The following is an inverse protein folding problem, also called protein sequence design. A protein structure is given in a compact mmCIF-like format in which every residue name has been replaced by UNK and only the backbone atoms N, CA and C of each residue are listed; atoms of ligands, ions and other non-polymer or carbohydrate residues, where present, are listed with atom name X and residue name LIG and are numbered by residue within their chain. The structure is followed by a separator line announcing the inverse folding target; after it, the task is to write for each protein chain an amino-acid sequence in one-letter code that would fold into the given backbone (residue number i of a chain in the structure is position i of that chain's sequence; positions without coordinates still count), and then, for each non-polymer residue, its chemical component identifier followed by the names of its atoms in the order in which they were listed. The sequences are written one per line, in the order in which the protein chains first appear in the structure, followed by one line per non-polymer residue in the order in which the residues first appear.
data_IF_015669596327
#
_entry.id   IF_015669596327
#
_cell.length_a   1.000
_cell.length_b   1.000
_cell.length_c   1.000
_cell.angle_alpha   90.00
_cell.angle_beta   90.00
_cell.angle_gamma   90.00
#
_symmetry.space_group_name_H-M   'P 1'
#
loop_
_entity.id
_entity.type
_entity.pdbx_description
1 polymer ?
#
# COMPACT_ATOMS: atom_id res chain seq x y z
N UNK A 1 -26.39 2.02 6.92
CA UNK A 1 -25.43 1.96 6.85
C UNK A 1 -24.38 0.47 7.66
N UNK A 2 -23.35 0.14 7.00
CA UNK A 2 -22.98 -1.19 7.54
C UNK A 2 -21.63 0.37 8.01
N UNK A 3 -21.14 0.11 9.84
CA UNK A 3 -20.38 0.72 10.34
C UNK A 3 -18.99 -0.18 9.99
N UNK A 4 -18.01 0.04 8.78
CA UNK A 4 -16.75 -0.14 8.99
C UNK A 4 -16.07 -0.20 10.10
N UNK A 5 -15.17 -0.34 11.12
CA UNK A 5 -14.31 -0.32 12.19
C UNK A 5 -13.75 0.50 11.68
N UNK A 6 -12.60 1.71 12.08
CA UNK A 6 -11.50 2.31 11.59
C UNK A 6 -10.10 1.12 12.16
N UNK A 7 -10.45 0.45 13.11
CA UNK A 7 -9.72 -1.02 13.26
C UNK A 7 -9.39 -2.01 12.09
N UNK A 8 -10.58 -2.04 11.37
CA UNK A 8 -10.72 -3.09 10.35
C UNK A 8 -9.78 -2.56 9.51
N UNK A 9 -9.84 -1.08 8.95
CA UNK A 9 -9.67 -0.27 7.84
C UNK A 9 -8.29 -0.62 7.97
N UNK A 10 -7.31 -0.36 9.17
CA UNK A 10 -5.89 -0.07 9.49
C UNK A 10 -5.27 -1.94 9.63
N UNK A 11 -6.40 -3.00 10.08
CA UNK A 11 -5.66 -4.32 9.81
C UNK A 11 -5.65 -4.68 8.36
N UNK A 12 -6.33 -4.26 7.82
CA UNK A 12 -6.86 -4.54 6.43
C UNK A 12 -5.40 -4.08 5.76
N UNK A 13 -5.37 -2.61 6.03
CA UNK A 13 -4.31 -1.91 4.87
C UNK A 13 -2.57 -2.43 5.46
N UNK A 14 -2.87 -2.67 6.97
CA UNK A 14 -1.14 -3.24 7.15
C UNK A 14 -1.34 -4.76 6.62
N UNK A 15 -2.05 -5.51 6.43
CA UNK A 15 -1.96 -7.00 5.81
C UNK A 15 -2.06 -6.62 4.22
N UNK A 16 -2.45 -5.86 3.58
CA UNK A 16 -2.01 -5.54 2.49
C UNK A 16 -0.91 -4.65 2.27
N UNK A 17 -0.40 -4.25 3.27
CA UNK A 17 1.02 -3.90 3.24
C UNK A 17 1.77 -4.96 3.05
N UNK A 18 2.14 -6.00 3.80
CA UNK A 18 2.93 -6.61 4.37
C UNK A 18 2.61 -7.62 2.76
N UNK A 19 1.05 -7.63 2.18
CA UNK A 19 1.63 -8.75 0.64
C UNK A 19 2.23 -8.06 -0.07
N UNK A 20 2.24 -6.21 -0.22
CA UNK A 20 3.00 -5.82 -1.13
C UNK A 20 3.99 -5.75 -1.30
N UNK A 21 4.62 -5.57 0.12
CA UNK A 21 6.24 -6.24 0.60
C UNK A 21 6.32 -7.09 0.32
N UNK A 22 6.22 -8.39 -0.33
CA UNK A 22 6.64 -9.77 -0.61
C UNK A 22 6.30 -9.70 -2.62
N UNK A 23 5.38 -8.81 -2.68
CA UNK A 23 5.30 -8.86 -4.46
C UNK A 23 6.14 -8.07 -4.53
N UNK A 24 7.00 -6.72 -4.20
CA UNK A 24 7.97 -6.03 -4.32
C UNK A 24 9.77 -6.99 -4.37
N UNK A 25 9.27 -7.55 -3.68
CA UNK A 25 10.83 -8.23 -3.08
C UNK A 25 10.77 -9.37 -3.88
N UNK A 26 9.76 -10.52 -4.43
CA UNK A 26 9.84 -11.24 -5.59
C UNK A 26 9.74 -10.64 -6.77
N UNK A 27 9.45 -9.45 -7.26
CA UNK A 27 10.11 -9.00 -8.42
C UNK A 27 11.39 -8.11 -8.44
N UNK A 28 11.77 -7.74 -7.28
CA UNK A 28 13.14 -7.36 -7.10
C UNK A 28 14.24 -8.30 -7.33
N UNK A 29 13.78 -9.65 -7.50
CA UNK A 29 14.24 -11.14 -7.37
C UNK A 29 14.51 -11.37 -8.67
N UNK A 30 13.30 -11.83 -9.19
CA UNK A 30 12.77 -12.14 -10.72
C UNK A 30 13.18 -11.18 -11.92
N UNK A 31 13.58 -9.21 -11.48
CA UNK A 31 14.44 -8.59 -12.36
C UNK A 31 15.72 -8.61 -12.41
N UNK A 32 16.09 -9.12 -11.00
CA UNK A 32 18.10 -9.40 -11.22
C UNK A 32 18.51 -7.90 -10.55
N UNK A 33 17.35 -6.98 -10.34
CA UNK A 33 17.39 -5.82 -9.17
C UNK A 33 17.86 -6.35 -7.88
N UNK A 34 17.55 -7.52 -7.29
CA UNK A 34 17.75 -7.40 -5.99
C UNK A 34 16.95 -7.38 -4.83
N UNK A 35 16.67 -8.09 -3.54
CA UNK A 35 15.19 -7.39 -2.76
C UNK A 35 15.72 -6.00 -1.95
N UNK A 36 16.41 -5.61 -2.34
CA UNK A 36 17.00 -4.01 -1.97
C UNK A 36 16.78 -3.09 -2.77
N UNK A 37 16.20 -3.29 -3.73
CA UNK A 37 15.75 -2.28 -4.98
C UNK A 37 14.74 -1.19 -5.03
N UNK A 38 13.62 -2.44 -4.49
CA UNK A 38 11.85 -1.43 -3.74
C UNK A 38 12.54 -1.07 -2.38
N UNK A 39 13.16 -1.83 -1.18
CA UNK A 39 13.10 -1.40 0.00
C UNK A 39 13.87 0.24 -0.61
N UNK A 40 14.94 0.70 -1.32
CA UNK A 40 15.72 1.50 -1.19
C UNK A 40 15.09 2.63 -2.30
N UNK A 41 14.00 2.52 -3.53
CA UNK A 41 12.80 3.51 -3.50
C UNK A 41 12.32 3.32 -2.85
N UNK A 42 11.37 3.59 -2.16
CA UNK A 42 10.49 3.97 -0.81
C UNK A 42 11.70 4.46 0.10
N UNK A 43 12.80 3.76 0.55
CA UNK A 43 13.50 4.33 1.41
C UNK A 43 14.21 5.99 1.04
N UNK A 44 14.04 6.42 -0.76
CA UNK A 44 14.47 7.54 -0.83
C UNK A 44 13.74 8.79 -0.85
N UNK A 45 12.41 8.74 -0.25
CA UNK A 45 11.31 9.29 0.31
C UNK A 45 11.94 10.40 1.23
N UNK A 46 12.65 9.73 2.28
CA UNK A 46 13.34 10.30 2.99
C UNK A 46 14.84 10.41 3.55
N UNK A 47 15.24 9.18 3.02
CA UNK A 47 16.85 9.37 2.95
C UNK A 47 17.05 10.17 1.29
N UNK A 48 17.83 11.60 1.80
CA UNK A 48 17.97 12.26 0.39
C UNK A 48 19.32 12.07 -0.20
N UNK A 49 20.42 11.05 0.36
CA UNK A 49 21.25 10.33 -0.50
C UNK A 49 20.91 9.82 -1.95
N UNK A 50 19.84 9.02 -1.38
CA UNK A 50 18.93 8.35 -2.21
C UNK A 50 18.58 8.92 -3.41
N UNK A 51 18.04 9.97 -3.16
CA UNK A 51 17.48 10.86 -4.35
C UNK A 51 18.03 11.18 -5.81
N UNK A 52 19.06 11.29 -5.82
CA UNK A 52 20.48 11.03 -7.09
C UNK A 52 20.82 10.03 -7.11
N UNK A 53 20.98 8.82 -6.45
CA UNK A 53 21.61 7.87 -6.67
C UNK A 53 21.55 6.88 -7.63
N UNK A 54 22.63 6.31 -8.72
CA UNK A 54 22.44 5.86 -9.87
C UNK A 54 22.07 4.03 -9.56
N UNK A 55 21.37 3.59 -10.58
CA UNK A 55 20.36 2.25 -10.29
C UNK A 55 21.22 1.61 -9.75
N UNK A 56 22.54 1.24 -9.61
CA UNK A 56 23.35 0.47 -8.97
C UNK A 56 23.61 0.42 -7.34
N UNK A 57 23.55 2.00 -6.51
CA UNK A 57 23.24 2.31 -5.02
C UNK A 57 21.92 1.38 -4.63
N UNK A 58 20.94 1.81 -5.68
CA UNK A 58 19.61 1.35 -5.48
C UNK A 58 19.34 -0.58 -5.25
N UNK A 59 20.46 -1.05 -5.82
CA UNK A 59 20.31 -2.59 -5.73
C UNK A 59 21.24 -3.21 -4.43
N UNK A 60 21.68 -2.22 -3.72
CA UNK A 60 22.39 -2.93 -2.98
C UNK A 60 21.56 -2.41 -1.18
N UNK A 61 22.92 -3.04 -0.19
CA UNK A 61 21.49 -3.13 1.12
C UNK A 61 22.22 -1.28 1.66
N UNK A 62 21.27 -0.80 2.32
CA UNK A 62 21.28 0.40 2.44
C UNK A 62 20.42 0.32 3.96
N UNK A 63 21.07 0.90 5.33
CA UNK A 63 20.11 0.89 6.73
C UNK A 63 19.62 1.84 6.68
N UNK A 64 20.19 3.15 6.67
CA UNK A 64 18.88 4.28 6.55
C UNK A 64 17.84 3.82 5.77
N UNK A 65 17.72 3.54 4.63
CA UNK A 65 16.63 3.48 3.54
C UNK A 65 16.21 2.16 4.22
N UNK A 66 16.42 1.33 4.36
CA UNK A 66 15.35 0.06 5.18
C UNK A 66 14.78 0.52 6.26
N UNK A 67 15.26 1.63 7.14
CA UNK A 67 14.69 2.18 8.21
C UNK A 67 13.53 2.59 7.78
N UNK A 68 13.50 3.83 6.65
CA UNK A 68 13.06 4.88 5.78
C UNK A 68 12.12 4.16 5.70
N UNK A 69 11.97 3.40 4.47
CA UNK A 69 10.94 2.36 3.80
C UNK A 69 10.01 1.86 4.98
N UNK A 70 10.30 1.10 5.80
CA UNK A 70 9.79 0.37 6.32
C UNK A 70 8.76 1.32 7.55
N UNK A 71 9.30 2.62 7.86
CA UNK A 71 9.01 3.38 8.11
C UNK A 71 7.49 3.77 7.67
N UNK A 72 7.87 4.49 6.23
CA UNK A 72 6.74 5.21 5.21
C UNK A 72 5.45 3.76 4.90
N UNK A 73 6.28 2.63 4.49
CA UNK A 73 5.41 1.67 4.29
C UNK A 73 4.63 1.74 5.43
N UNK A 74 4.54 1.28 6.14
CA UNK A 74 4.01 0.62 7.00
C UNK A 74 2.91 2.39 7.55
N UNK A 75 3.57 3.42 7.78
CA UNK A 75 2.30 4.36 7.80
C UNK A 75 1.45 4.40 6.74
N UNK A 76 2.12 4.68 5.06
CA UNK A 76 1.13 4.58 4.43
C UNK A 76 -0.01 3.69 4.25
N UNK A 77 0.34 2.09 4.68
CA UNK A 77 -0.45 1.48 4.50
C UNK A 77 -1.78 1.29 5.42
N UNK A 78 -1.59 1.58 6.83
CA UNK A 78 -2.37 1.99 7.60
C UNK A 78 -2.96 3.36 7.13
N UNK A 79 -2.80 3.97 7.13
CA UNK A 79 -3.12 5.68 6.71
C UNK A 79 -4.62 5.74 5.48
N UNK A 80 -3.85 4.77 4.43
CA UNK A 80 -4.58 3.88 3.22
C UNK A 80 -5.99 3.06 3.71
N UNK A 81 -5.68 2.05 4.55
CA UNK A 81 -6.49 1.23 5.05
C UNK A 81 -7.67 2.03 5.73
N UNK A 82 -7.36 2.81 6.61
CA UNK A 82 -8.25 3.73 7.39
C UNK A 82 -8.56 5.12 6.86
N UNK A 83 -8.07 5.10 5.76
CA UNK A 83 -8.93 6.31 4.77
C UNK A 83 -10.12 5.30 3.79
N UNK A 84 -9.43 4.38 3.62
CA UNK A 84 -10.58 3.01 3.30
C UNK A 84 -11.93 2.80 3.80
N UNK A 85 -12.01 2.77 4.77
CA UNK A 85 -12.61 2.39 6.05
C UNK A 85 -13.44 3.91 6.71
N UNK A 86 -12.88 4.71 6.71
CA UNK A 86 -13.47 6.00 6.28
C UNK A 86 -14.95 6.45 5.06
N UNK A 87 -14.19 6.16 3.62
CA UNK A 87 -14.68 6.73 2.58
C UNK A 87 -15.58 6.05 2.63
N UNK A 88 -15.47 4.43 2.17
CA UNK A 88 -16.14 3.27 1.72
C UNK A 88 -17.85 3.46 2.36
N UNK A 89 -18.39 3.75 3.66
CA UNK A 89 -19.35 3.57 3.84
C UNK A 89 -20.24 4.84 3.55
N UNK A 90 -19.67 5.89 3.36
CA UNK A 90 -19.98 7.39 2.85
C UNK A 90 -20.53 7.37 1.81
N UNK A 91 -20.54 6.42 0.71
CA UNK A 91 -21.05 6.01 -0.64
C UNK A 91 -21.85 5.60 -0.80
N UNK A 92 -22.67 5.61 -2.05
CA UNK A 92 -23.93 5.26 -2.02
C UNK A 92 -23.66 4.14 -2.97
N UNK A 93 -24.57 2.47 -2.38
CA UNK A 93 -24.46 1.46 -2.91
C UNK A 93 -23.66 0.30 -2.65
N UNK A 94 -23.05 -0.17 -3.52
CA UNK A 94 -22.07 -1.17 -3.04
C UNK A 94 -20.79 -0.66 -2.32
N UNK A 95 -20.10 -1.01 -1.33
CA UNK A 95 -18.88 -0.72 -1.16
C UNK A 95 -17.87 -1.28 -1.42
N UNK A 96 -17.87 -2.96 -2.25
CA UNK A 96 -17.05 -3.21 -3.22
C UNK A 96 -16.83 -2.64 -4.50
N UNK A 97 -17.73 -2.40 -5.31
CA UNK A 97 -18.01 -1.13 -6.16
C UNK A 97 -17.22 -0.13 -6.16
N UNK A 98 -17.09 0.46 -5.07
CA UNK A 98 -16.43 1.99 -4.52
C UNK A 98 -15.26 1.36 -4.29
N UNK A 99 -14.41 0.46 -3.92
CA UNK A 99 -13.37 0.27 -3.50
C UNK A 99 -12.73 0.11 -4.75
N UNK A 100 -13.07 -0.65 -5.77
CA UNK A 100 -12.68 -0.98 -7.06
C UNK A 100 -12.28 0.31 -7.87
N UNK A 101 -13.19 1.32 -7.82
CA UNK A 101 -13.31 2.67 -8.59
C UNK A 101 -11.98 3.95 -7.26
N UNK A 102 -12.71 3.84 -6.31
CA UNK A 102 -11.57 4.67 -5.35
C UNK A 102 -10.41 3.96 -5.21
N UNK A 103 -9.83 2.96 -5.21
CA UNK A 103 -8.98 2.33 -5.41
C UNK A 103 -7.55 3.20 -6.24
N UNK A 104 -7.98 2.50 -7.23
CA UNK A 104 -6.95 2.74 -8.65
C UNK A 104 -7.17 4.69 -8.54
N UNK A 105 -8.28 5.26 -8.26
CA UNK A 105 -8.17 6.62 -8.27
C UNK A 105 -7.18 7.43 -6.88
N UNK A 106 -7.59 6.98 -6.00
CA UNK A 106 -6.44 7.48 -4.91
C UNK A 106 -4.86 6.71 -5.59
N UNK A 107 -4.57 5.66 -5.97
CA UNK A 107 -3.40 4.94 -7.09
C UNK A 107 -2.89 5.79 -7.53
N UNK A 108 -3.73 6.48 -8.81
CA UNK A 108 -3.36 7.07 -9.79
C UNK A 108 -2.79 8.41 -9.43
N UNK A 109 -3.88 9.30 -8.45
CA UNK A 109 -2.97 10.25 -7.74
C UNK A 109 -2.36 10.18 -7.33
N UNK A 110 -1.90 9.27 -6.58
CA UNK A 110 -0.56 9.34 -5.07
C UNK A 110 0.02 9.20 -6.24
N UNK A 111 0.50 8.17 -7.56
CA UNK A 111 1.70 8.27 -8.51
C UNK A 111 1.94 8.54 -9.49
N UNK A 112 0.95 9.76 -10.14
CA UNK A 112 1.24 10.67 -11.21
C UNK A 112 1.75 12.16 -10.65
N UNK A 113 0.76 12.23 -9.57
CA UNK A 113 0.87 13.53 -8.85
C UNK A 113 1.52 13.55 -7.74
N UNK A 114 1.02 12.76 -6.90
CA UNK A 114 2.21 12.53 -5.30
C UNK A 114 3.92 12.40 -5.52
N UNK A 115 3.86 11.01 -6.03
CA UNK A 115 4.72 10.19 -5.91
C UNK A 115 6.39 11.72 -6.78
N UNK A 116 5.79 12.12 -8.18
CA UNK A 116 7.20 12.92 -8.76
C UNK A 116 7.51 13.70 -8.07
N UNK A 117 6.70 14.69 -6.81
CA UNK A 117 6.81 15.37 -6.09
C UNK A 117 7.99 14.94 -4.63
N UNK A 118 7.33 13.88 -3.88
CA UNK A 118 8.13 13.61 -3.12
C UNK A 118 8.99 12.23 -2.98
N UNK A 119 8.96 11.90 -3.96
CA UNK A 119 10.28 10.89 -4.55
C UNK A 119 10.14 10.49 -5.68
N UNK A 120 10.98 11.59 -6.95
CA UNK A 120 11.32 11.59 -7.43
C UNK A 120 12.56 10.18 -8.51
N UNK A 121 13.16 9.40 -7.76
CA UNK A 121 13.88 8.74 -7.78
C UNK A 121 12.81 7.17 -8.04
N UNK A 122 12.31 7.16 -7.47
CA UNK A 122 10.90 6.13 -7.32
C UNK A 122 10.18 6.43 -9.04
N UNK A 123 9.68 7.49 -9.39
CA UNK A 123 9.11 8.27 -10.25
C UNK A 123 9.82 7.52 -11.53
N UNK A 124 11.06 7.63 -11.50
CA UNK A 124 12.28 7.18 -12.64
C UNK A 124 12.19 6.02 -12.79
N UNK A 125 12.77 4.94 -11.73
CA UNK A 125 12.71 3.86 -12.04
C UNK A 125 12.15 2.81 -11.07
N UNK A 126 10.39 3.18 -11.09
CA UNK A 126 9.31 1.85 -10.55
C UNK A 126 9.21 1.36 -12.10
N UNK A 127 9.02 -0.08 -11.65
CA UNK A 127 8.55 -1.07 -12.95
C UNK A 127 6.96 -1.13 -12.85
N UNK A 128 6.17 -0.36 -13.76
CA UNK A 128 4.99 -0.46 -13.41
C UNK A 128 4.05 -1.68 -13.52
N UNK A 129 4.36 -2.50 -14.20
CA UNK A 129 3.58 -4.08 -13.99
C UNK A 129 3.79 -4.37 -12.45
N UNK A 130 5.20 -4.23 -11.95
CA UNK A 130 5.13 -4.73 -10.40
C UNK A 130 4.25 -4.00 -9.56
N UNK A 131 4.24 -2.35 -10.00
CA UNK A 131 4.07 -1.44 -8.84
C UNK A 131 2.12 -1.31 -9.04
N UNK A 132 1.66 -2.15 -10.38
CA UNK A 132 0.01 -2.53 -10.25
C UNK A 132 -0.29 -3.35 -9.52
N UNK A 133 1.00 -4.26 -10.00
CA UNK A 133 0.14 -5.92 -8.75
C UNK A 133 0.48 -6.08 -7.87
N UNK A 134 1.79 -5.00 -7.35
CA UNK A 134 1.66 -4.93 -6.03
C UNK A 134 0.43 -3.96 -5.19
N UNK A 135 -0.17 -3.16 -5.90
CA UNK A 135 -1.53 -1.80 -5.77
C UNK A 135 -2.90 -2.94 -5.72
N UNK A 136 -3.16 -3.74 -6.51
CA UNK A 136 -3.92 -5.00 -6.46
C UNK A 136 -3.91 -5.36 -5.24
N UNK A 137 -2.92 -6.58 -5.66
CA UNK A 137 -2.13 -7.22 -4.20
C UNK A 137 -3.30 -6.52 -2.89
N UNK A 138 -2.56 -5.44 -2.32
CA UNK A 138 -2.79 -4.63 -1.66
C UNK A 138 -4.38 -4.53 -1.34
N UNK A 139 -5.23 -3.60 -2.31
CA UNK A 139 -6.37 -3.21 -2.37
C UNK A 139 -7.47 -4.81 -2.33
N UNK A 140 -6.82 -5.77 -2.74
CA UNK A 140 -7.52 -7.26 -2.99
C UNK A 140 -7.69 -7.53 -1.55
N UNK A 141 -6.29 -7.62 -0.47
CA UNK A 141 -6.19 -8.44 0.54
C UNK A 141 -6.78 -7.48 1.95
N UNK A 142 -6.69 -5.94 1.82
CA UNK A 142 -7.18 -5.06 2.69
C UNK A 142 -8.86 -5.49 2.36
N UNK A 143 -9.45 -5.30 1.47
CA UNK A 143 -10.82 -5.32 1.30
C UNK A 143 -11.17 -6.53 1.80
N UNK A 144 -10.40 -7.75 1.64
CA UNK A 144 -10.77 -9.29 2.36
C UNK A 144 -10.76 -9.88 3.42
N UNK A 145 -10.14 -8.77 4.19
CA UNK A 145 -9.53 -8.67 5.51
C UNK A 145 -10.77 -7.70 6.05
N UNK A 146 -11.01 -6.47 5.49
CA UNK A 146 -12.20 -5.12 6.12
C UNK A 146 -13.70 -5.99 5.98
N UNK A 147 -13.57 -7.00 5.15
CA UNK A 147 -15.16 -7.42 5.05
C UNK A 147 -15.43 -8.95 5.93
N UNK A 148 -14.20 -9.54 5.92
CA UNK A 148 -13.99 -10.86 6.81
C UNK A 148 -14.33 -10.48 8.21
N UNK A 149 -13.87 -8.75 8.40
CA UNK A 149 -13.45 -8.45 9.94
C UNK A 149 -15.68 -8.00 10.56
N UNK A 150 -15.75 -6.71 9.35
CA UNK A 150 -17.43 -6.73 9.41
C UNK A 150 -18.60 -7.53 9.57
N UNK A 151 -18.15 -8.47 8.67
CA UNK A 151 -18.86 -9.98 8.67
C UNK A 151 -19.14 -10.17 10.24
N UNK A 152 -17.95 -10.68 11.03
CA UNK A 152 -17.98 -11.23 12.21
C UNK A 152 -18.59 -10.61 13.13
N UNK A 153 -18.46 -9.43 12.85
CA UNK A 153 -18.98 -8.00 14.06
C UNK A 153 -20.58 -7.89 13.56
N UNK A 154 -20.95 -7.92 12.61
CA UNK A 154 -22.24 -8.07 12.39
C UNK A 154 -23.12 -9.23 12.72
N UNK A 155 -22.40 -10.48 12.64
CA UNK A 155 -23.02 -11.69 12.96
C UNK A 155 -22.82 -11.57 14.64
N UNK A 156 -21.85 -11.47 15.49
CA UNK A 156 -21.64 -10.97 17.00
C UNK A 156 -23.03 -9.91 16.81
N UNK A 157 -23.23 -9.33 16.58
CA UNK A 157 -24.72 -8.45 17.18
C UNK A 157 -25.63 -8.85 17.03
N UNK A 158 -26.11 -9.89 15.65
CA UNK A 158 -27.15 -10.83 15.77
C UNK A 158 -27.32 -11.67 16.99
N UNK A 159 -26.86 -12.18 17.38
CA UNK A 159 -26.96 -13.22 18.52
C UNK A 159 -27.10 -12.48 19.44
N UNK A 160 -26.91 -11.36 19.87
CA UNK A 160 -27.14 -10.54 21.05
C UNK A 160 -28.88 -10.04 21.07
N UNK A 161 -29.79 -10.75 20.08
CA UNK A 161 -30.46 -10.03 20.00
C UNK A 161 -31.95 -11.53 20.03
#
# INVERSE_FOLDING_TARGET
MEIIPYRAGILGGLAGGGVMVGVALAYGLLSGRGVWFPVNLIGAVLVRELQDAPLEVLTHFHFPALIAGLFVHILLSALLGALYALILPALPGSPLVWAVIVGPLLWLGATFVILPIFNPIMARYVDWPSFALAHLAYGLTMGSIVTRIARRQGGVRGLRR
#
